data_IF_027291544735
#
_entry.id   IF_027291544735
#
_cell.length_a   1.000
_cell.length_b   1.000
_cell.length_c   1.000
_cell.angle_alpha   90.00
_cell.angle_beta   90.00
_cell.angle_gamma   90.00
#
_symmetry.space_group_name_H-M   'P 1'
#
loop_
_entity.id
_entity.type
_entity.pdbx_description
1 polymer ?
#
# COMPACT_ATOMS: atom_id res chain seq x y z
N UNK A 1 -24.96 -8.02 8.73
CA UNK A 1 -24.72 -8.22 9.02
C UNK A 1 -23.60 -8.07 9.37
N UNK A 2 -23.60 -7.43 9.38
CA UNK A 2 -22.63 -7.62 9.61
C UNK A 2 -21.64 -7.31 10.20
N UNK A 3 -21.48 -7.27 9.55
CA UNK A 3 -20.71 -6.92 10.09
C UNK A 3 -19.60 -6.66 10.26
N UNK A 4 -19.71 -6.12 9.96
CA UNK A 4 -19.23 -6.25 10.56
C UNK A 4 -18.30 -6.32 11.05
N UNK A 5 -17.74 -6.31 10.67
CA UNK A 5 -16.83 -6.41 11.07
C UNK A 5 -15.63 -5.67 10.82
N UNK A 6 -15.53 -5.80 9.91
CA UNK A 6 -14.10 -5.10 9.64
C UNK A 6 -14.27 -3.97 11.10
N UNK A 7 -12.92 -4.18 11.35
CA UNK A 7 -12.58 -2.95 12.08
C UNK A 7 -12.68 -1.67 11.87
N UNK A 8 -12.99 -1.65 10.34
CA UNK A 8 -12.36 -0.32 9.84
C UNK A 8 -12.17 -0.63 8.62
N UNK A 9 -11.04 0.68 8.24
CA UNK A 9 -9.90 0.39 6.94
C UNK A 9 -8.55 0.12 7.03
N UNK A 10 -7.96 -0.76 6.42
CA UNK A 10 -6.50 -1.50 6.60
C UNK A 10 -5.79 0.10 6.24
N UNK A 11 -5.04 0.32 7.39
CA UNK A 11 -3.99 1.66 6.94
C UNK A 11 -2.55 1.24 6.55
N UNK A 12 -1.65 1.82 5.74
CA UNK A 12 -0.43 1.66 5.60
C UNK A 12 0.15 3.40 5.16
N UNK A 13 1.51 3.21 5.67
CA UNK A 13 2.38 4.22 5.11
C UNK A 13 3.62 4.13 4.72
N UNK A 14 3.86 4.38 3.24
CA UNK A 14 4.81 4.43 2.70
C UNK A 14 5.44 5.44 2.31
N UNK A 15 7.19 5.39 3.29
CA UNK A 15 8.17 6.45 2.79
C UNK A 15 8.61 5.86 1.62
N UNK A 16 9.19 6.95 0.99
CA UNK A 16 10.19 6.95 -0.29
C UNK A 16 10.79 8.14 -0.96
N UNK A 17 11.97 7.98 -0.88
CA UNK A 17 12.34 9.47 -1.16
C UNK A 17 12.00 9.27 -2.54
N UNK A 18 11.65 10.74 -3.39
CA UNK A 18 11.99 10.95 -4.69
C UNK A 18 10.45 11.62 -4.99
N UNK A 19 9.70 11.50 -4.33
CA UNK A 19 8.12 12.14 -4.45
C UNK A 19 7.97 13.79 -4.51
N UNK A 20 9.26 14.32 -4.38
CA UNK A 20 8.74 15.57 -4.77
C UNK A 20 9.25 15.52 -6.24
N UNK A 21 9.50 14.70 -7.08
CA UNK A 21 9.74 14.57 -8.40
C UNK A 21 8.25 14.28 -9.38
N UNK A 22 7.54 15.61 -9.94
CA UNK A 22 6.26 15.49 -10.29
C UNK A 22 6.36 14.32 -10.87
N UNK A 23 7.15 13.73 -12.05
CA UNK A 23 6.60 13.15 -12.87
C UNK A 23 6.45 11.25 -12.09
N UNK A 24 7.34 11.33 -11.55
CA UNK A 24 7.09 9.88 -10.11
C UNK A 24 5.53 10.00 -9.47
N UNK A 25 5.16 11.28 -9.04
CA UNK A 25 3.94 11.12 -8.65
C UNK A 25 2.77 11.10 -9.44
N UNK A 26 2.68 11.19 -10.80
CA UNK A 26 2.21 10.93 -12.08
C UNK A 26 1.67 9.66 -12.01
N UNK A 27 3.12 8.71 -12.56
CA UNK A 27 3.39 7.44 -12.30
C UNK A 27 2.25 6.77 -11.46
N UNK A 28 2.41 7.05 -10.08
CA UNK A 28 2.56 6.82 -8.72
C UNK A 28 1.10 6.81 -8.70
N UNK A 29 0.79 7.59 -9.23
CA UNK A 29 -0.96 8.15 -9.15
C UNK A 29 -1.81 6.98 -10.06
N UNK A 30 -1.33 7.30 -11.36
CA UNK A 30 -1.86 6.39 -12.43
C UNK A 30 -1.49 4.51 -11.65
N UNK A 31 -0.49 4.24 -11.42
CA UNK A 31 -0.75 2.84 -10.64
C UNK A 31 -1.37 2.93 -9.37
N UNK A 32 -1.76 3.77 -8.46
CA UNK A 32 -2.70 3.33 -7.55
C UNK A 32 -4.35 3.70 -8.22
N UNK A 33 -4.64 4.66 -8.66
CA UNK A 33 -6.01 4.34 -9.07
C UNK A 33 -6.17 3.54 -9.51
N UNK A 34 -5.65 2.10 -9.87
CA UNK A 34 -5.78 1.33 -10.58
C UNK A 34 -6.41 -0.01 -9.72
N UNK A 35 -5.83 0.38 -8.43
CA UNK A 35 -6.38 -0.62 -7.29
C UNK A 35 -7.84 -0.68 -6.97
N UNK A 36 -8.64 -1.46 -7.05
CA UNK A 36 -9.85 -1.21 -6.58
C UNK A 36 -9.80 -1.13 -4.73
N UNK A 37 -10.95 -0.56 -4.66
CA UNK A 37 -11.24 -0.23 -2.84
C UNK A 37 -9.85 0.83 -2.28
N UNK A 38 -9.15 1.44 -2.81
CA UNK A 38 -8.01 1.68 -2.62
C UNK A 38 -7.92 3.10 -2.69
N UNK A 39 -7.92 4.47 -1.34
CA UNK A 39 -7.72 5.26 -0.96
C UNK A 39 -6.56 5.84 -0.97
N UNK A 40 -5.83 6.94 -1.36
CA UNK A 40 -4.69 7.32 -1.18
C UNK A 40 -4.25 8.57 -0.68
N UNK A 41 -3.28 9.06 -0.28
CA UNK A 41 -2.66 10.79 -0.03
C UNK A 41 -1.07 10.81 -0.32
N UNK A 42 -0.70 11.79 -0.96
CA UNK A 42 0.80 11.92 -0.81
C UNK A 42 1.15 12.92 -0.02
N UNK A 43 2.07 12.87 0.88
CA UNK A 43 2.84 14.09 1.46
C UNK A 43 3.88 14.24 0.66
N UNK A 44 4.27 14.70 -0.10
CA UNK A 44 5.27 15.12 -1.05
C UNK A 44 6.39 15.90 -0.25
N UNK A 45 5.93 16.74 0.95
CA UNK A 45 7.17 17.40 1.96
C UNK A 45 7.56 16.54 2.96
N UNK A 46 7.09 14.89 3.31
CA UNK A 46 7.70 14.47 4.21
C UNK A 46 8.05 13.31 3.16
N UNK A 47 7.81 12.85 2.16
CA UNK A 47 8.02 11.75 1.23
C UNK A 47 7.30 10.47 1.87
N UNK A 48 5.93 11.06 2.12
CA UNK A 48 5.33 9.86 2.61
C UNK A 48 4.20 9.71 1.78
N UNK A 49 3.74 8.38 1.42
CA UNK A 49 1.95 8.14 0.56
C UNK A 49 1.40 6.84 2.07
N UNK A 50 0.32 7.66 2.19
CA UNK A 50 -0.96 6.93 3.23
C UNK A 50 -2.24 6.32 2.41
N UNK A 51 -1.82 5.27 2.55
CA UNK A 51 -3.12 4.18 1.91
C UNK A 51 -3.92 3.52 2.51
N UNK A 52 -5.39 3.32 2.19
CA UNK A 52 -6.12 2.95 2.78
C UNK A 52 -6.95 1.96 2.29
N UNK A 53 -7.13 0.85 2.35
CA UNK A 53 -8.32 0.02 2.29
C UNK A 53 -8.91 -0.56 2.28
N UNK A 54 -10.19 -0.76 2.05
CA UNK A 54 -11.78 -1.41 2.55
C UNK A 54 -11.46 -2.56 2.54
N UNK A 55 -10.82 -3.16 2.00
CA UNK A 55 -11.01 -4.35 1.32
C UNK A 55 -9.04 -4.84 1.21
N UNK A 56 -8.86 -6.09 1.68
CA UNK A 56 -7.36 -6.58 1.30
C UNK A 56 -7.16 -6.96 -0.32
N UNK A 57 -7.58 -5.76 -1.30
CA UNK A 57 -6.96 -6.13 -2.62
C UNK A 57 -6.11 -6.57 -3.40
N UNK A 58 -4.80 -6.15 -2.10
CA UNK A 58 -3.66 -6.03 -2.76
C UNK A 58 -2.58 -6.40 -1.66
N UNK A 59 -1.61 -6.88 -1.76
CA UNK A 59 -0.65 -7.12 -0.61
C UNK A 59 0.75 -5.93 -0.78
N UNK A 60 1.49 -6.70 0.30
CA UNK A 60 2.11 -5.68 0.56
C UNK A 60 3.49 -5.52 -0.05
N UNK A 61 3.50 -6.64 -0.96
CA UNK A 61 4.72 -6.93 -1.75
C UNK A 61 4.41 -6.42 -2.86
N UNK A 62 3.04 -6.20 -3.58
CA UNK A 62 2.27 -5.84 -4.87
C UNK A 62 2.74 -4.34 -4.72
N UNK A 63 2.79 -3.75 -3.75
CA UNK A 63 2.57 -2.06 -3.25
C UNK A 63 4.12 -1.96 -3.76
N UNK A 64 4.72 -2.53 -2.74
CA UNK A 64 6.02 -2.55 -2.74
C UNK A 64 6.69 -2.27 -4.54
N UNK A 65 6.21 -3.42 -5.36
CA UNK A 65 6.61 -3.47 -6.24
C UNK A 65 5.99 -2.11 -7.70
N UNK A 66 4.99 -2.06 -6.89
CA UNK A 66 4.58 -0.28 -7.52
C UNK A 66 5.47 0.31 -7.55
N UNK A 67 6.21 0.85 -5.99
CA UNK A 67 7.14 1.40 -6.12
C UNK A 67 8.47 1.74 -6.59
N UNK A 68 8.88 0.51 -6.57
CA UNK A 68 10.48 -0.32 -7.32
C UNK A 68 9.99 -0.08 -8.81
N UNK A 69 9.03 -0.24 -9.49
CA UNK A 69 8.90 -0.26 -10.74
C UNK A 69 8.92 1.33 -11.36
N UNK A 70 8.52 2.66 -10.36
CA UNK A 70 8.51 3.65 -10.38
C UNK A 70 10.69 4.06 -9.98
N UNK A 71 11.51 3.15 -10.09
CA UNK A 71 12.64 3.41 -8.88
C UNK A 71 12.66 4.02 -7.47
N UNK A 72 11.11 4.16 -6.95
CA UNK A 72 10.99 4.43 -5.78
C UNK A 72 11.71 3.45 -4.80
N UNK A 73 12.33 4.01 -3.75
CA UNK A 73 12.94 3.10 -2.26
C UNK A 73 11.40 2.70 -1.31
N UNK A 74 10.54 2.35 -1.55
CA UNK A 74 9.74 1.85 -0.38
C UNK A 74 10.25 1.16 0.94
N UNK A 75 9.73 1.77 2.00
CA UNK A 75 9.90 1.71 3.47
C UNK A 75 8.82 1.55 4.14
N UNK A 76 8.26 0.74 4.48
CA UNK A 76 6.94 0.72 5.04
C UNK A 76 7.03 1.29 6.65
N UNK A 77 6.20 2.10 7.01
CA UNK A 77 6.78 2.77 8.72
C UNK A 77 5.54 1.83 9.30
N UNK A 78 5.66 1.42 10.45
CA UNK A 78 5.31 0.48 11.41
C UNK A 78 4.95 -0.83 11.29
N UNK A 79 4.44 -1.03 11.44
CA UNK A 79 4.16 -2.53 11.27
C UNK A 79 3.03 -2.86 9.94
N UNK A 80 3.68 -4.09 9.01
CA UNK A 80 2.76 -4.41 7.74
C UNK A 80 1.30 -4.69 8.30
N UNK A 81 0.16 -4.34 8.23
CA UNK A 81 -1.41 -5.19 8.47
C UNK A 81 -1.12 -6.51 8.18
N UNK A 82 -1.54 -7.04 9.05
CA UNK A 82 -2.02 -8.46 8.55
C UNK A 82 -2.19 -9.39 7.12
N UNK A 83 -3.36 -8.38 7.13
CA UNK A 83 -4.55 -8.73 5.97
C UNK A 83 -3.34 -8.04 4.57
N UNK A 84 -2.53 -7.47 4.80
CA UNK A 84 -1.96 -7.43 3.48
C UNK A 84 -0.67 -8.33 3.10
N UNK A 85 -0.56 -8.99 3.80
CA UNK A 85 0.98 -9.73 4.15
C UNK A 85 0.24 -11.04 2.72
N UNK A 86 1.12 -11.60 2.34
CA UNK A 86 1.25 -12.70 1.05
C UNK A 86 0.26 -13.88 1.75
N UNK A 87 -0.73 -14.59 0.98
CA UNK A 87 -1.20 -15.71 1.75
C UNK A 87 -0.74 -17.15 1.64
N UNK A 88 0.25 -17.28 1.07
CA UNK A 88 0.90 -18.00 0.36
C UNK A 88 1.51 -18.56 1.56
N UNK A 89 1.90 -17.82 2.17
CA UNK A 89 2.76 -18.08 3.70
C UNK A 89 2.09 -18.97 4.35
N UNK A 90 0.25 -18.49 4.80
CA UNK A 90 -0.41 -18.97 5.49
C UNK A 90 -0.57 -20.09 5.39
N UNK A 91 -0.61 -20.58 4.19
CA UNK A 91 -0.98 -21.75 3.49
C UNK A 91 0.54 -22.78 4.02
N UNK A 92 0.98 -22.58 3.56
CA UNK A 92 2.56 -23.67 3.87
C UNK A 92 2.55 -24.01 5.98
N UNK A 93 2.20 -22.51 6.25
CA UNK A 93 2.23 -22.82 7.63
C UNK A 93 1.25 -23.86 8.46
N UNK A 94 -0.02 -23.98 7.71
CA UNK A 94 -0.81 -24.99 8.12
C UNK A 94 -0.58 -26.31 8.33
N UNK A 95 0.54 -26.50 7.44
CA UNK A 95 1.23 -27.89 8.25
C UNK A 95 1.68 -28.34 9.21
#
# INVERSE_FOLDING_TARGET
>A
MRIVNFPGMIELEVYATGLRDLNKILELDHELEAIPSLRYKVDRNHDLVYLELDEPTITFREIRAIFRKLNLDPRFVGAIPPELRSRTKTQLLSV
#
